data_IF_123463723477
#
_entry.id   IF_123463723477
#
_cell.length_a   1.000
_cell.length_b   1.000
_cell.length_c   1.000
_cell.angle_alpha   90.00
_cell.angle_beta   90.00
_cell.angle_gamma   90.00
#
_symmetry.space_group_name_H-M   'P 1'
#
loop_
_entity.id
_entity.type
_entity.pdbx_description
1 polymer ?
#
# COMPACT_ATOMS: atom_id res chain seq x y z
N UNK A 1 23.39 2.68 7.90
CA UNK A 1 24.51 2.35 8.62
C UNK A 1 25.46 1.79 7.94
N UNK A 2 27.23 1.80 8.32
CA UNK A 2 28.07 1.08 7.39
C UNK A 2 27.57 -0.12 7.82
N UNK A 3 27.00 -0.83 8.50
CA UNK A 3 26.79 -2.17 8.81
C UNK A 3 25.72 -2.77 8.39
N UNK A 4 24.74 -1.66 7.01
CA UNK A 4 23.74 -2.38 6.29
C UNK A 4 24.52 -2.55 4.63
N UNK A 5 25.85 -2.20 4.99
CA UNK A 5 26.27 -2.35 2.98
C UNK A 5 26.29 -3.76 2.82
N UNK A 6 25.82 -4.38 1.41
CA UNK A 6 25.87 -5.52 1.08
C UNK A 6 27.10 -5.36 -0.23
N UNK A 7 27.33 -6.35 -0.24
CA UNK A 7 28.57 -6.54 -1.56
C UNK A 7 28.12 -6.41 -3.29
N UNK A 8 28.36 -5.63 -4.11
CA UNK A 8 28.43 -5.13 -5.36
C UNK A 8 28.11 -6.40 -5.92
N UNK A 9 26.41 -6.50 -6.70
CA UNK A 9 26.07 -7.52 -7.27
C UNK A 9 25.48 -9.03 -6.70
N UNK A 10 25.43 -8.44 -5.47
CA UNK A 10 24.68 -9.52 -4.64
C UNK A 10 22.88 -9.37 -4.71
N UNK A 11 22.09 -10.14 -5.17
CA UNK A 11 20.78 -10.24 -5.50
C UNK A 11 19.83 -9.84 -4.38
N UNK A 12 18.82 -9.11 -4.23
CA UNK A 12 18.40 -9.40 -3.27
C UNK A 12 17.02 -10.43 -3.66
N UNK A 13 16.40 -10.71 -3.05
CA UNK A 13 15.15 -11.47 -2.68
C UNK A 13 13.71 -10.84 -1.97
N UNK A 14 12.32 -11.46 -2.65
CA UNK A 14 11.37 -11.05 -1.76
C UNK A 14 11.01 -11.45 -0.14
N UNK A 15 12.22 -12.91 -0.08
CA UNK A 15 12.39 -13.08 1.58
C UNK A 15 12.79 -12.34 2.89
N UNK A 16 13.35 -10.80 1.94
CA UNK A 16 13.99 -9.76 2.81
C UNK A 16 12.61 -9.27 3.63
N UNK A 17 11.42 -9.22 2.99
CA UNK A 17 10.30 -8.75 3.72
C UNK A 17 9.41 -9.96 4.65
N UNK A 18 9.32 -9.69 5.62
CA UNK A 18 8.82 -10.90 6.75
C UNK A 18 7.41 -10.39 6.73
N UNK A 19 6.39 -11.26 6.53
CA UNK A 19 4.53 -11.24 6.75
C UNK A 19 4.46 -10.99 7.90
N UNK A 20 3.65 -9.90 7.94
CA UNK A 20 3.03 -8.96 9.53
C UNK A 20 3.67 -7.90 9.32
N UNK A 21 4.94 -7.42 8.76
CA UNK A 21 5.90 -6.71 8.47
C UNK A 21 5.05 -5.43 8.22
N UNK A 22 5.44 -3.66 8.49
CA UNK A 22 5.05 -2.98 8.06
C UNK A 22 6.01 -1.92 7.05
N UNK A 23 5.74 -1.94 6.06
CA UNK A 23 6.29 -1.13 5.13
C UNK A 23 5.60 0.23 4.40
N UNK A 24 6.32 1.16 3.79
CA UNK A 24 6.36 2.05 3.16
C UNK A 24 6.95 2.31 1.40
N UNK A 25 5.14 2.37 0.65
CA UNK A 25 5.85 1.73 -0.25
C UNK A 25 5.37 3.73 -1.54
N UNK A 26 6.51 3.59 -2.39
CA UNK A 26 6.56 4.92 -2.76
C UNK A 26 6.86 4.90 -4.98
N UNK A 27 5.31 5.41 -5.34
CA UNK A 27 5.44 4.82 -6.56
C UNK A 27 4.91 5.96 -7.30
N UNK A 28 5.11 6.49 -8.69
CA UNK A 28 4.71 7.90 -9.19
C UNK A 28 3.10 7.29 -9.46
N UNK A 29 2.06 8.53 -9.10
CA UNK A 29 0.98 8.71 -8.99
C UNK A 29 0.14 8.33 -10.51
N UNK A 30 -0.80 7.78 -10.52
CA UNK A 30 -1.38 7.81 -12.09
C UNK A 30 -1.96 9.42 -12.42
N UNK A 31 -1.32 9.75 -13.45
CA UNK A 31 -0.98 11.09 -14.42
C UNK A 31 -2.55 11.23 -14.42
N UNK A 32 -3.59 12.59 -13.96
CA UNK A 32 -4.99 13.21 -14.58
C UNK A 32 -4.77 13.92 -15.81
N UNK A 33 -3.98 14.74 -16.03
CA UNK A 33 -3.48 15.64 -16.66
C UNK A 33 -4.16 16.97 -16.11
N UNK A 34 -4.63 18.02 -16.91
CA UNK A 34 -4.62 19.45 -16.39
C UNK A 34 -6.72 18.80 -15.47
N UNK A 35 -6.46 19.23 -14.46
CA UNK A 35 -7.17 19.24 -13.08
C UNK A 35 -8.30 20.46 -12.78
N UNK A 36 -9.48 20.82 -13.15
CA UNK A 36 -9.99 22.04 -12.43
C UNK A 36 -9.87 22.07 -11.10
N UNK A 37 -10.20 22.95 -9.97
CA UNK A 37 -9.90 23.87 -8.90
C UNK A 37 -11.04 22.27 -8.13
N UNK A 38 -12.15 21.64 -8.70
CA UNK A 38 -12.89 20.74 -7.99
C UNK A 38 -12.33 19.57 -8.06
N UNK A 39 -12.09 18.99 -9.05
CA UNK A 39 -11.06 17.84 -9.43
C UNK A 39 -10.04 17.62 -8.12
N UNK A 40 -9.14 18.76 -8.56
CA UNK A 40 -7.67 18.75 -7.70
C UNK A 40 -8.10 18.90 -6.52
N UNK A 41 -8.32 19.46 -6.23
CA UNK A 41 -8.75 20.23 -4.34
C UNK A 41 -10.34 19.67 -3.71
N UNK A 42 -10.87 19.19 -4.76
CA UNK A 42 -12.00 18.83 -3.37
C UNK A 42 -13.37 19.87 -3.44
N UNK A 43 -13.23 20.80 -3.93
CA UNK A 43 -13.70 22.49 -3.98
C UNK A 43 -15.50 22.25 -4.06
N UNK A 44 -15.92 22.44 -3.31
CA UNK A 44 -17.53 22.87 -3.43
C UNK A 44 -17.89 23.42 -4.92
N UNK A 45 -19.29 23.12 -5.55
CA UNK A 45 -20.13 24.18 -6.49
C UNK A 45 -20.66 25.26 -6.16
N UNK A 46 -21.13 26.22 -6.53
CA UNK A 46 -22.47 26.96 -7.00
C UNK A 46 -23.31 26.32 -7.14
N UNK A 47 -24.53 26.77 -6.71
CA UNK A 47 -25.79 26.43 -7.03
C UNK A 47 -26.16 26.08 -8.30
N UNK A 48 -26.85 24.69 -8.93
CA UNK A 48 -27.18 24.74 -10.15
C UNK A 48 -28.01 25.49 -10.97
N UNK A 49 -29.56 25.38 -10.18
CA UNK A 49 -30.49 26.40 -10.67
C UNK A 49 -30.93 27.14 -10.02
N UNK A 50 -30.19 28.14 -9.30
CA UNK A 50 -30.93 29.33 -8.66
C UNK A 50 -29.89 30.39 -8.66
N UNK A 51 -30.02 31.10 -9.82
CA UNK A 51 -29.04 32.72 -10.17
C UNK A 51 -27.48 32.59 -10.98
N UNK A 52 -27.63 31.31 -11.09
CA UNK A 52 -25.80 31.01 -11.86
C UNK A 52 -25.70 30.70 -13.12
N UNK A 53 -25.14 31.71 -13.47
CA UNK A 53 -25.36 31.98 -15.36
C UNK A 53 -24.09 30.37 -15.88
N UNK A 54 -22.83 30.91 -15.56
CA UNK A 54 -21.81 30.42 -16.33
C UNK A 54 -20.71 29.56 -14.97
N UNK A 55 -20.80 30.21 -13.67
CA UNK A 55 -19.85 30.15 -12.74
C UNK A 55 -20.08 28.63 -12.15
N UNK A 56 -20.61 27.50 -12.36
CA UNK A 56 -21.41 26.57 -11.44
C UNK A 56 -19.98 25.90 -11.10
N UNK A 57 -18.97 26.01 -11.55
CA UNK A 57 -17.51 24.67 -11.72
C UNK A 57 -16.27 26.20 -11.41
N UNK A 58 -16.32 27.21 -11.50
CA UNK A 58 -15.88 28.45 -11.00
C UNK A 58 -14.77 28.11 -9.28
N UNK A 59 -14.16 28.40 -9.22
CA UNK A 59 -12.92 28.00 -8.35
C UNK A 59 -13.26 29.55 -7.30
N UNK A 60 -14.16 30.14 -7.49
CA UNK A 60 -14.66 31.36 -6.47
C UNK A 60 -13.52 32.53 -6.50
N UNK A 61 -13.46 33.15 -5.54
CA UNK A 61 -12.96 34.62 -5.31
C UNK A 61 -11.49 34.11 -5.16
N UNK A 62 -10.40 34.25 -5.73
CA UNK A 62 -8.70 34.27 -5.17
C UNK A 62 -7.97 35.28 -4.94
N UNK A 63 -8.56 36.40 -4.61
CA UNK A 63 -7.85 37.07 -3.58
C UNK A 63 -8.90 38.33 -3.26
N UNK A 64 -8.57 39.15 -2.30
CA UNK A 64 -8.98 40.46 -1.68
C UNK A 64 -8.81 41.42 -2.23
N UNK A 65 -9.26 42.85 -1.88
CA UNK A 65 -9.62 43.90 -2.91
C UNK A 65 -8.27 44.91 -2.91
N UNK A 66 -7.86 46.20 -1.65
CA UNK A 66 -7.49 47.10 -2.16
C UNK A 66 -5.60 46.30 -1.81
N UNK A 67 -5.71 45.99 -0.06
CA UNK A 67 -4.23 45.05 0.66
C UNK A 67 -4.96 43.85 0.64
N UNK A 68 -4.22 43.04 -0.05
CA UNK A 68 -2.82 43.17 0.37
C UNK A 68 -2.47 43.17 -1.76
N UNK A 69 -3.60 43.24 -2.73
CA UNK A 69 -3.58 43.63 -4.38
C UNK A 69 -2.61 42.32 -4.75
N UNK A 70 -3.14 40.98 -4.36
CA UNK A 70 -2.29 39.81 -5.38
C UNK A 70 -3.11 38.80 -4.82
N UNK A 71 -2.94 37.71 -5.52
CA UNK A 71 -2.80 36.37 -5.32
C UNK A 71 -1.48 35.77 -4.18
N UNK A 72 -2.31 34.93 -3.37
CA UNK A 72 -0.74 34.76 -2.03
C UNK A 72 -0.24 33.57 -3.03
N UNK A 73 0.78 33.16 -2.90
CA UNK A 73 1.88 32.12 -3.08
C UNK A 73 0.71 30.31 -2.65
N UNK A 74 0.94 29.27 -3.16
CA UNK A 74 0.63 27.97 -2.68
C UNK A 74 -1.39 28.30 -2.94
N UNK A 75 -1.31 28.77 -3.49
CA UNK A 75 -3.48 29.34 -3.51
C UNK A 75 -4.09 28.07 -4.20
N UNK A 76 -4.67 27.35 -3.58
CA UNK A 76 -5.07 26.13 -4.34
C UNK A 76 -5.81 26.98 -5.75
N UNK A 77 -5.25 26.12 -7.00
CA UNK A 77 -5.69 26.18 -7.97
C UNK A 77 -5.72 25.04 -9.22
N UNK A 78 -6.60 25.51 -10.55
CA UNK A 78 -6.52 24.62 -11.16
C UNK A 78 -5.33 23.99 -11.81
N UNK A 79 -4.63 23.17 -12.45
CA UNK A 79 -3.63 22.63 -12.76
C UNK A 79 -3.18 21.21 -12.86
N UNK A 80 -1.82 20.78 -13.47
CA UNK A 80 -1.58 19.36 -13.48
C UNK A 80 -1.70 18.63 -12.38
N UNK A 81 -2.65 17.48 -12.35
CA UNK A 81 -2.83 16.76 -10.99
C UNK A 81 -2.23 15.34 -11.87
N UNK A 82 -1.52 14.37 -10.24
CA UNK A 82 -1.22 12.96 -10.68
C UNK A 82 0.77 13.16 -11.40
N UNK A 83 1.02 11.95 -11.70
CA UNK A 83 2.62 11.93 -11.97
C UNK A 83 3.93 12.82 -11.56
N UNK A 84 3.18 13.02 -9.79
CA UNK A 84 3.86 12.94 -8.94
C UNK A 84 4.25 11.60 -8.06
N UNK A 85 5.61 11.63 -7.78
CA UNK A 85 5.65 11.05 -6.41
C UNK A 85 5.56 11.08 -5.36
N UNK A 86 4.53 10.05 -4.76
CA UNK A 86 3.68 10.14 -3.84
C UNK A 86 4.21 8.55 -2.60
N UNK A 87 4.32 8.66 -1.27
CA UNK A 87 4.75 7.49 -0.47
C UNK A 87 3.23 7.33 0.23
N UNK A 88 2.83 6.19 -0.08
CA UNK A 88 2.05 5.80 0.99
C UNK A 88 2.55 5.11 2.02
N UNK A 89 2.30 5.13 3.58
CA UNK A 89 3.35 4.91 4.55
C UNK A 89 2.71 3.74 5.58
N UNK A 90 3.04 2.99 5.89
CA UNK A 90 2.30 1.95 6.95
C UNK A 90 1.36 0.90 6.51
N UNK A 91 1.60 -0.21 5.14
CA UNK A 91 1.09 -0.27 4.58
C UNK A 91 1.43 -2.24 4.96
N UNK A 92 0.66 -2.81 5.62
CA UNK A 92 0.75 -4.69 5.78
C UNK A 92 1.21 -5.28 4.84
N UNK A 93 2.82 -6.64 5.34
CA UNK A 93 2.53 -7.21 4.01
C UNK A 93 1.66 -8.68 4.71
N UNK A 94 1.01 -8.83 3.77
CA UNK A 94 0.43 -10.37 4.11
C UNK A 94 1.13 -11.46 3.79
N UNK A 95 1.83 -11.96 2.67
CA UNK A 95 2.67 -12.69 2.20
C UNK A 95 3.68 -12.33 1.25
N UNK A 96 5.27 -13.55 1.29
CA UNK A 96 6.16 -13.16 0.57
C UNK A 96 6.19 -14.77 -0.16
N UNK A 97 6.63 -14.65 -1.43
CA UNK A 97 6.88 -15.60 -2.17
C UNK A 97 8.30 -15.48 -2.98
N UNK A 98 9.13 -16.42 -2.56
CA UNK A 98 10.89 -16.15 -3.05
C UNK A 98 11.06 -16.87 -4.24
N UNK A 99 10.00 -17.85 -4.14
CA UNK A 99 10.52 -18.80 -5.84
C UNK A 99 9.81 -18.15 -6.50
N UNK A 100 8.79 -17.45 -6.38
CA UNK A 100 7.74 -16.48 -7.42
C UNK A 100 8.28 -14.99 -7.16
N UNK A 101 8.78 -14.73 -6.66
CA UNK A 101 9.26 -13.15 -6.47
C UNK A 101 8.86 -12.26 -6.29
N UNK A 102 7.57 -13.01 -5.61
CA UNK A 102 5.92 -11.70 -5.36
C UNK A 102 5.53 -11.43 -4.08
N UNK A 103 5.60 -10.21 -3.82
CA UNK A 103 5.17 -9.49 -2.81
C UNK A 103 3.80 -8.83 -2.67
N UNK A 104 2.98 -9.63 -0.86
CA UNK A 104 1.45 -9.42 -1.49
C UNK A 104 1.01 -7.92 -0.21
N UNK A 105 0.43 -6.80 -0.37
CA UNK A 105 0.31 -6.20 0.13
C UNK A 105 -0.75 -5.49 0.24
N UNK A 106 -1.37 -5.40 1.55
CA UNK A 106 -2.54 -5.30 2.01
C UNK A 106 -2.35 -3.66 1.61
N UNK A 107 -3.10 -2.97 1.28
CA UNK A 107 -3.85 -1.00 1.03
C UNK A 107 -3.37 -0.99 -1.05
N UNK A 108 -3.07 0.26 -1.00
CA UNK A 108 -3.33 1.32 -2.04
C UNK A 108 -2.02 1.32 -2.32
N UNK A 109 -1.49 1.07 -3.49
CA UNK A 109 0.03 1.27 -3.99
C UNK A 109 0.27 2.00 -4.80
N UNK A 110 0.41 3.91 -4.68
CA UNK A 110 0.81 4.50 -5.94
C UNK A 110 0.93 4.24 -6.63
N UNK A 111 0.51 4.06 -8.03
CA UNK A 111 0.88 3.86 -9.83
C UNK A 111 -0.14 3.10 -10.79
N UNK A 112 -0.05 3.17 -11.47
CA UNK A 112 -0.89 2.09 -12.62
C UNK A 112 -0.06 0.38 -12.82
N UNK A 113 -0.72 0.06 -13.09
CA UNK A 113 -0.64 -1.35 -13.46
C UNK A 113 0.69 -1.44 -13.99
N UNK A 114 2.05 -2.27 -13.72
CA UNK A 114 3.21 -2.50 -14.33
C UNK A 114 4.08 -1.29 -13.47
N UNK A 115 3.40 -0.48 -13.27
CA UNK A 115 4.74 0.82 -12.46
C UNK A 115 5.97 0.30 -11.74
N UNK A 116 6.71 1.01 -11.44
CA UNK A 116 8.01 0.79 -10.73
C UNK A 116 7.21 1.52 -9.50
N UNK A 117 7.87 0.37 -8.08
CA UNK A 117 7.21 1.00 -6.81
C UNK A 117 9.22 0.68 -5.83
N UNK A 118 9.23 1.78 -5.19
CA UNK A 118 10.22 1.29 -4.42
C UNK A 118 9.50 0.93 -2.76
N UNK A 119 9.67 -0.01 -2.56
CA UNK A 119 9.39 -0.16 -1.24
C UNK A 119 10.69 -0.02 0.05
N UNK A 120 10.00 0.05 1.01
CA UNK A 120 11.18 0.26 2.71
C UNK A 120 10.46 0.04 3.41
N UNK A 121 11.22 -0.62 4.59
CA UNK A 121 10.74 -0.63 5.88
C UNK A 121 9.78 0.80 6.42
N UNK A 122 8.70 0.69 7.47
CA UNK A 122 7.87 1.92 7.37
C UNK A 122 8.94 2.58 8.33
N UNK A 123 9.00 3.83 8.22
CA UNK A 123 9.54 4.89 9.19
C UNK A 123 9.03 4.93 10.67
N UNK A 124 7.27 4.46 10.22
CA UNK A 124 6.60 5.25 11.78
C UNK A 124 5.88 4.25 12.64
N UNK A 125 6.07 2.83 12.23
CA UNK A 125 6.15 1.45 12.68
C UNK A 125 7.32 0.74 13.25
N UNK A 126 7.46 -0.60 14.62
CA UNK A 126 8.29 -0.75 14.86
C UNK A 126 8.50 -1.94 13.88
N UNK A 127 9.88 -2.54 13.44
CA UNK A 127 9.82 -3.32 12.43
C UNK A 127 9.56 -4.75 13.78
N UNK A 128 8.82 -5.69 12.84
CA UNK A 128 9.04 -6.97 13.89
C UNK A 128 10.54 -7.58 14.17
N UNK A 129 10.58 -8.14 15.21
CA UNK A 129 11.32 -9.55 15.37
C UNK A 129 12.02 -10.33 14.72
N UNK A 130 13.35 -10.22 13.99
CA UNK A 130 13.54 -11.46 12.98
C UNK A 130 13.82 -11.11 11.59
N UNK A 131 13.97 -9.89 11.19
CA UNK A 131 14.01 -9.39 9.79
C UNK A 131 15.50 -10.18 9.52
N UNK A 132 15.67 -10.29 8.27
CA UNK A 132 16.88 -10.68 7.97
C UNK A 132 17.94 -9.26 7.47
N UNK A 133 18.96 -8.84 8.39
CA UNK A 133 20.14 -8.13 8.43
C UNK A 133 21.24 -8.38 7.51
N UNK A 134 21.64 -7.96 6.61
CA UNK A 134 21.07 -6.81 6.49
C UNK A 134 19.96 -6.97 4.92
N UNK A 135 20.47 -8.29 4.23
CA UNK A 135 19.63 -8.31 3.43
C UNK A 135 19.14 -9.81 3.30
N UNK A 136 18.11 -10.51 2.56
CA UNK A 136 18.41 -11.96 1.73
C UNK A 136 18.60 -12.22 0.68
N UNK A 137 19.54 -13.13 0.39
CA UNK A 137 20.58 -12.49 -0.70
C UNK A 137 20.32 -13.85 -1.19
N UNK A 138 20.30 -13.89 -2.82
CA UNK A 138 20.18 -15.34 -3.76
C UNK A 138 21.36 -15.73 -3.84
N UNK A 139 21.63 -16.72 -2.76
CA UNK A 139 23.00 -17.72 -2.79
C UNK A 139 23.45 -18.12 -1.85
N UNK A 140 22.79 -17.33 -0.30
CA UNK A 140 23.22 -18.10 0.83
C UNK A 140 22.75 -18.81 1.24
N UNK A 141 23.03 -20.63 0.62
CA UNK A 141 22.35 -21.65 1.48
C UNK A 141 22.29 -21.81 3.06
N UNK A 142 21.70 -20.66 3.60
CA UNK A 142 21.23 -20.86 4.79
C UNK A 142 19.86 -21.52 4.56
N UNK A 143 19.44 -22.66 4.39
CA UNK A 143 18.82 -23.71 4.99
C UNK A 143 18.13 -23.23 6.38
N UNK A 144 16.90 -22.53 6.41
CA UNK A 144 16.33 -22.34 7.37
C UNK A 144 16.11 -23.87 7.48
N UNK A 145 16.19 -24.38 8.87
CA UNK A 145 16.28 -25.78 8.77
C UNK A 145 14.49 -26.08 8.75
N UNK A 146 14.17 -27.14 7.62
CA UNK A 146 13.04 -27.75 7.74
C UNK A 146 12.64 -27.81 8.90
N UNK A 147 11.36 -27.45 9.40
CA UNK A 147 10.68 -27.85 10.21
C UNK A 147 10.17 -29.85 10.31
N UNK A 148 11.78 -30.18 10.43
CA UNK A 148 11.35 -31.35 10.93
C UNK A 148 9.94 -32.19 11.78
N UNK A 149 9.30 -33.07 11.67
CA UNK A 149 8.51 -34.15 11.92
C UNK A 149 8.42 -34.22 13.27
N UNK A 150 7.02 -32.77 13.48
CA UNK A 150 6.51 -33.59 14.54
C UNK A 150 5.29 -34.35 14.24
N UNK A 151 5.92 -35.62 14.66
CA UNK A 151 4.10 -36.93 14.89
C UNK A 151 3.11 -36.75 14.45
N UNK A 152 2.52 -37.55 13.62
CA UNK A 152 1.56 -38.30 13.01
C UNK A 152 1.16 -38.62 15.46
N UNK A 153 -0.37 -38.55 15.59
CA UNK A 153 -0.57 -39.63 16.07
C UNK A 153 -2.28 -39.63 14.75
N UNK A 154 -2.66 -40.72 14.36
CA UNK A 154 -3.53 -41.35 14.05
C UNK A 154 -4.51 -41.98 15.25
N UNK A 155 -5.59 -41.19 15.11
CA UNK A 155 -7.16 -41.98 15.28
C UNK A 155 -8.00 -41.53 14.81
N UNK A 156 -8.51 -42.03 13.72
CA UNK A 156 -10.00 -41.87 13.24
C UNK A 156 -11.09 -42.17 14.42
N UNK A 157 -12.29 -41.58 14.86
CA UNK A 157 -13.08 -41.95 15.47
C UNK A 157 -14.16 -41.08 14.75
N UNK A 158 -14.88 -41.67 13.66
CA UNK A 158 -16.30 -41.21 13.38
C UNK A 158 -17.25 -41.61 14.67
N UNK A 159 -18.44 -40.99 15.03
CA UNK A 159 -19.53 -42.09 15.32
C UNK A 159 -20.33 -41.95 14.31
N UNK A 160 -20.20 -42.94 13.78
CA UNK A 160 -21.52 -43.36 12.75
C UNK A 160 -22.92 -43.73 13.83
N UNK A 161 -24.24 -43.11 12.61
CA UNK A 161 -25.19 -42.82 13.27
C UNK A 161 -25.89 -44.40 12.86
N UNK A 162 -26.42 -45.40 14.05
CA UNK A 162 -27.48 -46.52 13.65
C UNK A 162 -27.50 -46.62 14.92
N UNK A 163 -28.93 -46.92 15.32
CA UNK A 163 -30.18 -47.04 15.29
C UNK A 163 -31.35 -47.43 16.47
N UNK A 164 -32.29 -46.90 16.81
CA UNK A 164 -33.38 -48.08 17.13
C UNK A 164 -34.67 -47.36 16.95
N UNK A 165 -35.58 -48.02 16.45
CA UNK A 165 -37.00 -47.80 16.56
C UNK A 165 -37.72 -47.57 17.12
N UNK A 166 -38.82 -46.67 17.19
CA UNK A 166 -40.20 -47.11 17.49
C UNK A 166 -41.34 -47.52 19.12
N UNK A 167 -42.06 -46.73 19.39
CA UNK A 167 -43.30 -46.66 18.41
C UNK A 167 -43.72 -45.45 19.17
N UNK A 168 -45.08 -45.03 18.00
CA UNK A 168 -46.89 -44.65 18.69
C UNK A 168 -46.92 -43.71 19.59
N UNK A 169 -47.33 -42.59 19.83
CA UNK A 169 -48.59 -41.69 20.04
C UNK A 169 -49.01 -40.32 19.66
#
# INVERSE_FOLDING_TARGET
SDDALVDVGAETTAAHFVPGQYVDVTGTSIGKGFAGGMKRWNFGGLRATHGVSVSHRSLGSTGQRQDPGKTFKNKKMAGHLGAARVTTQSLRIVSADPERGVLMIMGAVPGSEGGWVLIKDAAKRKAPEGLPFPAALRGDGSEAPPPEAAEEPAAAQEPAAEGAEGPAA
#
